data_IF_734870311141
#
_entry.id   IF_734870311141
#
_cell.length_a   1.000
_cell.length_b   1.000
_cell.length_c   1.000
_cell.angle_alpha   90.00
_cell.angle_beta   90.00
_cell.angle_gamma   90.00
#
_symmetry.space_group_name_H-M   'P 1'
#
loop_
_entity.id
_entity.type
_entity.pdbx_description
1 polymer ?
#
# COMPACT_ATOMS: atom_id res chain seq x y z
N UNK A 1 -9.65 14.44 4.12
CA UNK A 1 -10.20 15.89 3.68
C UNK A 1 -11.71 16.29 3.41
N UNK A 2 -12.15 15.15 3.21
CA UNK A 2 -14.08 15.39 2.83
C UNK A 2 -14.61 15.29 3.96
N UNK A 3 -14.73 14.57 5.45
CA UNK A 3 -15.34 14.48 6.43
C UNK A 3 -15.30 15.34 7.35
N UNK A 4 -13.72 16.33 7.05
CA UNK A 4 -13.53 17.93 7.74
C UNK A 4 -13.80 18.88 7.32
N UNK A 5 -14.61 18.96 5.90
CA UNK A 5 -15.09 19.53 5.05
C UNK A 5 -16.59 19.35 5.24
N UNK A 6 -17.23 19.28 6.41
CA UNK A 6 -18.55 19.16 6.74
C UNK A 6 -19.49 18.45 6.08
N UNK A 7 -18.58 17.42 5.30
CA UNK A 7 -19.44 16.55 4.54
C UNK A 7 -19.84 15.13 5.79
N UNK A 8 -20.74 14.87 5.24
CA UNK A 8 -21.17 13.34 5.82
C UNK A 8 -20.43 12.35 5.89
N UNK A 9 -20.03 11.30 6.48
CA UNK A 9 -19.18 10.49 6.45
C UNK A 9 -20.13 9.12 5.00
N UNK A 10 -20.86 9.15 4.83
CA UNK A 10 -21.84 7.98 4.35
C UNK A 10 -21.43 9.00 2.80
N UNK A 11 -21.41 10.29 1.93
CA UNK A 11 -20.85 10.82 0.94
C UNK A 11 -19.47 11.08 0.79
N UNK A 12 -18.89 10.91 2.25
CA UNK A 12 -17.50 11.01 1.87
C UNK A 12 -17.06 9.10 1.62
N UNK A 13 -17.77 8.47 1.75
CA UNK A 13 -17.03 7.17 1.44
C UNK A 13 -17.57 6.47 0.03
N UNK A 14 -18.72 7.09 -0.55
CA UNK A 14 -19.30 7.02 -1.82
C UNK A 14 -18.22 7.61 -2.75
N UNK A 15 -17.66 8.67 -2.50
CA UNK A 15 -16.94 9.44 -3.65
C UNK A 15 -15.46 9.09 -3.47
N UNK A 16 -15.35 8.24 -2.02
CA UNK A 16 -13.92 7.60 -1.85
C UNK A 16 -13.70 6.30 -3.17
N UNK A 17 -15.27 5.54 -2.65
CA UNK A 17 -15.05 3.98 -3.58
C UNK A 17 -15.28 4.58 -5.03
N UNK A 18 -15.61 5.98 -5.69
CA UNK A 18 -15.27 6.45 -6.97
C UNK A 18 -13.94 6.68 -7.39
N UNK A 19 -13.31 6.95 -6.40
CA UNK A 19 -11.62 7.49 -6.36
C UNK A 19 -10.84 6.15 -7.12
N UNK A 20 -11.35 4.85 -6.35
CA UNK A 20 -10.70 3.42 -6.28
C UNK A 20 -11.09 2.97 -7.54
N UNK A 21 -9.49 2.66 -8.19
CA UNK A 21 -9.52 1.44 -9.77
C UNK A 21 -10.44 0.53 -9.34
N UNK A 22 -9.68 -0.10 -8.55
CA UNK A 22 -9.39 -1.83 -7.75
C UNK A 22 -11.39 -1.77 -7.77
N UNK A 23 -12.53 -2.38 -8.77
CA UNK A 23 -13.14 -3.04 -8.27
C UNK A 23 -13.71 -3.49 -7.16
N UNK A 24 -12.60 -4.55 -6.90
CA UNK A 24 -12.73 -5.45 -5.42
C UNK A 24 -13.14 -4.51 -4.48
N UNK A 25 -12.44 -3.91 -4.44
CA UNK A 25 -12.54 -2.36 -3.10
C UNK A 25 -13.27 -1.47 -3.53
N UNK A 26 -14.20 -1.40 -4.18
CA UNK A 26 -15.16 -0.07 -4.60
C UNK A 26 -16.06 -0.98 -4.16
N UNK A 27 -16.42 -2.49 -4.54
CA UNK A 27 -17.61 -3.14 -4.12
C UNK A 27 -17.73 -2.84 -2.70
N UNK A 28 -16.86 -3.68 -1.97
CA UNK A 28 -15.99 -3.24 -0.40
C UNK A 28 -16.54 -1.90 0.14
N UNK A 29 -16.05 -0.67 -0.44
CA UNK A 29 -16.76 0.29 0.22
C UNK A 29 -18.50 0.68 0.16
N UNK A 30 -18.61 0.07 -1.02
CA UNK A 30 -20.10 0.26 -1.72
C UNK A 30 -21.49 -0.68 -0.93
N UNK A 31 -20.76 -1.93 -0.32
CA UNK A 31 -21.69 -2.66 0.63
C UNK A 31 -21.56 -2.30 1.85
N UNK A 32 -20.34 -1.83 2.66
CA UNK A 32 -19.96 -1.14 3.71
C UNK A 32 -21.22 0.07 4.26
N UNK A 33 -21.09 0.96 3.01
CA UNK A 33 -21.55 2.21 2.79
C UNK A 33 -23.24 2.02 3.03
N UNK A 34 -23.82 0.82 2.18
CA UNK A 34 -24.93 0.68 2.20
C UNK A 34 -25.30 0.30 3.84
N UNK A 35 -24.67 -0.93 4.67
CA UNK A 35 -24.69 -1.10 6.12
C UNK A 35 -24.63 -0.02 6.70
N UNK A 36 -24.00 0.95 6.89
CA UNK A 36 -23.61 2.06 7.74
C UNK A 36 -24.67 2.84 7.33
N UNK A 37 -25.36 3.20 6.15
CA UNK A 37 -26.78 3.97 6.16
C UNK A 37 -27.93 3.02 7.08
N UNK A 38 -27.60 1.81 6.60
CA UNK A 38 -29.05 0.99 7.99
C UNK A 38 -28.81 1.05 9.48
N UNK A 39 -28.12 1.97 9.61
CA UNK A 39 -27.49 2.31 11.28
C UNK A 39 -26.45 1.42 11.94
N UNK A 40 -25.85 0.30 10.89
CA UNK A 40 -24.34 -0.94 11.61
C UNK A 40 -23.35 0.31 12.01
N UNK A 41 -22.41 -0.33 12.62
CA UNK A 41 -21.73 1.01 13.00
C UNK A 41 -20.39 0.54 12.04
N UNK A 42 -19.27 2.03 11.76
CA UNK A 42 -18.40 2.20 10.50
C UNK A 42 -17.50 1.24 10.95
N UNK A 43 -16.98 1.08 11.96
CA UNK A 43 -15.66 0.35 12.13
C UNK A 43 -15.96 -0.99 12.10
N UNK A 44 -17.02 -2.00 12.78
CA UNK A 44 -17.45 -3.33 12.63
C UNK A 44 -17.62 -3.60 10.66
N UNK A 45 -18.31 -2.59 10.33
CA UNK A 45 -19.02 -2.87 9.34
C UNK A 45 -17.64 -3.37 8.02
N UNK A 46 -16.72 -2.20 8.38
CA UNK A 46 -15.49 -2.32 7.14
C UNK A 46 -14.75 -3.52 7.68
N UNK A 47 -14.89 -3.85 9.28
CA UNK A 47 -13.82 -5.22 9.40
C UNK A 47 -14.47 -6.38 8.82
N UNK A 48 -15.47 -6.72 8.75
CA UNK A 48 -16.41 -7.39 7.76
C UNK A 48 -15.62 -8.12 6.63
N UNK A 49 -15.55 -6.79 5.76
CA UNK A 49 -14.69 -7.54 4.28
C UNK A 49 -13.83 -7.58 4.52
N UNK A 50 -12.59 -7.70 5.23
CA UNK A 50 -11.16 -8.44 5.02
C UNK A 50 -10.43 -7.19 4.17
N UNK A 51 -10.61 -6.68 3.70
CA UNK A 51 -9.60 -5.82 2.55
C UNK A 51 -9.07 -4.42 3.44
N UNK A 52 -10.07 -3.89 4.31
CA UNK A 52 -9.27 -2.91 5.24
C UNK A 52 -8.18 -3.36 6.48
N UNK A 53 -7.01 -3.00 6.62
CA UNK A 53 -6.47 -2.97 7.34
C UNK A 53 -6.84 -2.53 8.76
N UNK A 54 -6.59 -3.61 9.81
CA UNK A 54 -7.30 -3.58 10.97
C UNK A 54 -6.63 -2.30 11.74
N UNK A 55 -5.87 -2.11 11.75
CA UNK A 55 -5.45 -0.30 12.13
C UNK A 55 -6.31 0.44 11.87
N UNK A 56 -6.78 0.80 10.71
CA UNK A 56 -7.89 1.79 10.07
C UNK A 56 -9.16 1.18 10.24
N UNK A 57 -9.51 -0.13 10.77
CA UNK A 57 -11.39 -0.20 11.49
C UNK A 57 -10.97 0.01 12.76
N UNK A 58 -9.82 -0.30 13.62
CA UNK A 58 -10.18 0.26 14.94
C UNK A 58 -9.74 1.51 14.75
N UNK A 59 -8.77 2.58 14.42
CA UNK A 59 -9.42 3.77 14.82
C UNK A 59 -10.72 4.62 14.20
N UNK A 60 -11.58 3.87 13.14
CA UNK A 60 -12.70 3.94 12.62
C UNK A 60 -13.84 4.40 13.63
N UNK A 61 -13.77 2.62 14.65
CA UNK A 61 -14.53 2.15 15.87
C UNK A 61 -14.24 3.16 16.88
N UNK A 62 -12.71 3.42 17.03
CA UNK A 62 -12.77 4.96 18.65
C UNK A 62 -12.74 5.97 18.15
N UNK A 63 -13.08 6.53 16.53
CA UNK A 63 -13.21 7.81 16.27
C UNK A 63 -14.69 7.70 16.01
N UNK A 64 -16.02 7.02 16.24
CA UNK A 64 -17.29 6.46 16.10
C UNK A 64 -17.23 6.66 17.33
N UNK A 65 -17.37 5.94 18.52
CA UNK A 65 -17.47 5.71 19.87
C UNK A 65 -17.21 7.04 20.93
N UNK A 66 -16.11 7.93 19.78
CA UNK A 66 -15.63 9.21 20.39
C UNK A 66 -16.06 10.25 20.18
N UNK A 67 -16.98 10.10 19.02
CA UNK A 67 -17.53 11.04 18.45
C UNK A 67 -16.26 12.42 17.44
N UNK A 68 -14.96 11.48 17.59
CA UNK A 68 -13.94 12.57 16.87
C UNK A 68 -13.45 11.90 15.48
N UNK A 69 -14.25 11.52 14.34
CA UNK A 69 -14.10 10.95 13.34
C UNK A 69 -13.39 11.63 12.50
N UNK A 70 -13.28 12.84 12.87
CA UNK A 70 -12.70 13.46 11.77
C UNK A 70 -10.75 13.50 12.48
N UNK A 71 -10.97 13.68 13.27
CA UNK A 71 -9.70 14.17 14.21
C UNK A 71 -8.62 12.44 13.59
N UNK A 72 -9.66 11.85 13.72
CA UNK A 72 -9.03 10.01 14.35
C UNK A 72 -8.78 9.80 12.39
N UNK A 73 -9.54 10.38 11.55
CA UNK A 73 -9.55 9.78 10.20
C UNK A 73 -8.04 10.27 9.33
N UNK A 74 -7.78 11.88 10.29
CA UNK A 74 -6.92 12.84 10.00
C UNK A 74 -6.17 12.23 10.36
N UNK A 75 -5.51 11.84 11.55
CA UNK A 75 -4.25 11.00 11.89
C UNK A 75 -3.93 9.73 11.43
N UNK A 76 -4.97 8.95 10.77
CA UNK A 76 -5.01 7.54 10.63
C UNK A 76 -4.23 7.79 8.88
N UNK A 77 -4.79 8.84 8.24
CA UNK A 77 -4.42 9.17 6.44
C UNK A 77 -3.27 9.70 7.06
N UNK A 78 -2.29 10.46 7.73
CA UNK A 78 -0.90 10.86 8.11
C UNK A 78 -0.28 9.38 7.90
N UNK A 79 -0.76 8.76 9.01
CA UNK A 79 0.07 7.55 9.43
C UNK A 79 0.32 6.37 7.87
N UNK A 80 -0.80 6.85 7.32
CA UNK A 80 -0.74 5.66 5.96
C UNK A 80 0.16 6.42 5.11
N UNK A 81 -0.04 7.57 4.87
CA UNK A 81 0.71 8.73 4.05
C UNK A 81 2.56 8.38 4.47
N UNK A 82 2.75 8.51 5.35
CA UNK A 82 4.32 8.23 6.60
C UNK A 82 4.19 6.80 5.65
N UNK A 83 3.75 6.05 6.28
CA UNK A 83 4.02 4.64 5.58
C UNK A 83 4.54 4.22 4.03
N UNK A 84 3.72 4.84 3.21
CA UNK A 84 3.87 4.98 2.02
C UNK A 84 5.31 5.63 1.76
N UNK A 85 5.61 6.57 1.94
CA UNK A 85 6.36 7.07 1.57
C UNK A 85 7.69 6.06 2.35
N UNK A 86 7.76 5.63 3.31
CA UNK A 86 8.84 4.54 3.85
C UNK A 86 9.09 3.48 2.79
N UNK A 87 7.86 2.98 2.61
CA UNK A 87 7.54 1.78 1.32
C UNK A 87 8.42 2.27 0.29
N UNK A 88 7.69 3.44 -0.03
CA UNK A 88 8.84 3.71 -1.68
C UNK A 88 10.41 3.81 -1.22
N UNK A 89 10.42 4.70 -0.40
CA UNK A 89 11.88 4.78 -0.28
C UNK A 89 12.84 3.74 -0.04
N UNK A 90 12.04 2.66 0.31
CA UNK A 90 12.58 1.21 1.04
C UNK A 90 12.99 0.46 -0.21
N UNK A 91 12.20 1.06 -1.40
CA UNK A 91 11.83 0.12 -2.37
C UNK A 91 12.74 0.67 -3.91
N UNK A 92 13.15 1.88 -3.57
CA UNK A 92 14.13 3.13 -4.16
C UNK A 92 15.42 2.33 -3.94
N UNK A 93 15.38 2.25 -2.45
CA UNK A 93 16.93 2.16 -1.73
C UNK A 93 17.34 0.30 -2.27
N UNK A 94 16.27 -0.38 -2.41
CA UNK A 94 16.67 -1.81 -2.93
C UNK A 94 16.94 -2.03 -4.55
N UNK A 95 17.12 -0.56 -5.03
CA UNK A 95 17.55 -0.56 -6.55
C UNK A 95 18.87 -0.66 -6.64
N UNK A 96 19.55 -0.08 -6.00
CA UNK A 96 21.10 0.10 -5.94
C UNK A 96 22.06 -1.24 -6.01
N UNK A 97 21.72 -2.25 -4.88
CA UNK A 97 21.90 -3.81 -4.49
C UNK A 97 21.59 -4.18 -5.48
N UNK A 98 20.35 -4.33 -6.31
CA UNK A 98 20.32 -4.88 -7.52
C UNK A 98 20.91 -4.93 -8.48
N UNK A 99 21.56 -3.40 -9.13
CA UNK A 99 22.16 -2.86 -9.59
C UNK A 99 23.63 -3.24 -9.70
N UNK A 100 24.13 -3.63 -7.93
CA UNK A 100 25.62 -3.91 -7.96
C UNK A 100 25.39 -5.28 -8.39
N UNK A 101 24.39 -6.58 -7.76
CA UNK A 101 24.51 -8.00 -8.17
C UNK A 101 24.34 -7.90 -10.07
N UNK A 102 23.60 -6.74 -10.93
CA UNK A 102 23.56 -7.45 -12.30
C UNK A 102 25.12 -6.92 -12.64
N UNK A 103 25.02 -5.82 -12.09
CA UNK A 103 26.86 -5.74 -12.56
C UNK A 103 28.00 -6.61 -12.33
N UNK A 104 27.56 -7.51 -11.25
CA UNK A 104 28.17 -8.25 -11.01
C UNK A 104 28.52 -9.59 -11.93
N UNK A 105 27.89 -9.87 -12.62
CA UNK A 105 27.05 -11.21 -13.25
C UNK A 105 27.59 -10.76 -14.71
N UNK A 106 27.43 -9.28 -15.12
CA UNK A 106 27.64 -8.97 -16.33
C UNK A 106 29.12 -8.95 -16.92
N UNK A 107 29.59 -8.29 -15.44
CA UNK A 107 31.54 -8.58 -15.75
C UNK A 107 31.71 -9.76 -15.24
N UNK A 108 31.31 -10.68 -14.51
CA UNK A 108 32.00 -12.13 -14.00
C UNK A 108 31.61 -12.74 -15.57
N UNK A 109 30.55 -12.48 -16.51
CA UNK A 109 30.32 -13.13 -17.58
C UNK A 109 31.64 -13.02 -18.98
N UNK A 110 31.48 -11.59 -18.65
CA UNK A 110 33.11 -11.40 -19.98
C UNK A 110 34.36 -11.67 -19.48
N UNK A 111 34.49 -11.76 -18.28
CA UNK A 111 35.84 -12.28 -17.80
C UNK A 111 35.93 -14.12 -17.69
N UNK A 112 34.79 -14.46 -17.86
CA UNK A 112 34.99 -16.11 -17.95
C UNK A 112 34.82 -16.01 -19.68
N UNK A 113 34.01 -15.94 -20.34
CA UNK A 113 33.89 -15.77 -21.97
C UNK A 113 35.48 -15.22 -22.45
N UNK A 114 36.18 -14.65 -22.02
CA UNK A 114 37.78 -14.16 -22.26
C UNK A 114 38.62 -15.24 -22.04
N UNK A 115 38.64 -15.46 -20.51
CA UNK A 115 39.79 -16.16 -19.52
C UNK A 115 39.66 -17.53 -19.98
N UNK A 116 38.28 -18.31 -20.44
CA UNK A 116 38.13 -19.48 -20.33
C UNK A 116 38.90 -19.82 -21.95
N UNK A 117 38.91 -19.23 -23.06
CA UNK A 117 39.73 -19.57 -24.09
C UNK A 117 40.94 -19.41 -23.90
N UNK A 118 41.42 -18.58 -23.25
CA UNK A 118 42.83 -18.25 -22.80
C UNK A 118 43.43 -19.28 -22.06
N UNK A 119 42.61 -19.74 -21.14
CA UNK A 119 43.23 -21.61 -20.44
C UNK A 119 43.73 -22.46 -21.48
N UNK A 120 42.51 -22.60 -22.10
CA UNK A 120 42.08 -23.74 -23.58
C UNK A 120 43.35 -23.34 -23.71
N UNK A 121 44.67 -22.20 -24.94
CA UNK A 121 45.00 -21.87 -25.49
C UNK A 121 46.20 -22.29 -24.91
N UNK A 122 46.63 -22.28 -23.45
CA UNK A 122 47.78 -22.06 -22.84
C UNK A 122 47.63 -23.39 -22.29
N UNK A 123 46.93 -24.57 -21.82
CA UNK A 123 46.83 -25.66 -21.98
C UNK A 123 46.37 -26.71 -22.87
N UNK A 124 46.77 -26.13 -23.87
CA UNK A 124 47.09 -26.78 -25.28
C UNK A 124 48.54 -27.00 -25.77
N UNK A 125 49.82 -26.46 -24.94
CA UNK A 125 50.96 -26.48 -25.30
C UNK A 125 51.60 -27.21 -24.29
#
# INVERSE_FOLDING_TARGET
MLVKGGMNIIESLSIAGNAVDNKFIKEAIDESTKLITTGAGIGDTLESRRVFPKMLTQMMKVGEDTGSLDDILKKTAEYYEIEADFALQKLTALIEPIMIVFLAIVVGFVVISIAMPMFQVMGAV
#
